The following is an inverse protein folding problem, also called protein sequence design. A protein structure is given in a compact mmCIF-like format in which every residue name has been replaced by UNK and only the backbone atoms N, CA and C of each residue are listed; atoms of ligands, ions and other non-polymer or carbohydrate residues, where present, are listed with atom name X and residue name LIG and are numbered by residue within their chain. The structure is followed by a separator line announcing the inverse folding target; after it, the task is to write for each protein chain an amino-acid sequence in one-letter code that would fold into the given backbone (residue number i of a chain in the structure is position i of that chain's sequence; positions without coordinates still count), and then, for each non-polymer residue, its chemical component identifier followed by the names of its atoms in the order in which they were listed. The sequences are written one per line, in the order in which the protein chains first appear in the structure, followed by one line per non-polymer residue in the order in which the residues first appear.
data_IF_044116784080
#
_entry.id   IF_044116784080
#
_cell.length_a   1.000
_cell.length_b   1.000
_cell.length_c   1.000
_cell.angle_alpha   90.00
_cell.angle_beta   90.00
_cell.angle_gamma   90.00
#
_symmetry.space_group_name_H-M   'P 1'
#
loop_
_entity.id
_entity.type
_entity.pdbx_description
1 polymer ?
#
# COMPACT_ATOMS: atom_id res chain seq x y z
N UNK A 1 2.19 15.55 20.23
CA UNK A 1 0.74 15.59 19.17
C UNK A 1 1.48 17.21 19.02
N UNK A 2 1.33 17.60 17.46
CA UNK A 2 1.63 19.37 17.25
C UNK A 2 -0.14 19.73 16.78
N UNK A 3 -0.16 21.18 16.95
CA UNK A 3 -1.64 21.50 17.34
C UNK A 3 -2.21 21.84 15.77
N UNK A 4 -1.72 21.30 14.72
CA UNK A 4 -1.57 22.57 13.51
C UNK A 4 -1.64 21.69 12.23
N UNK A 5 -2.00 20.27 12.34
CA UNK A 5 -1.63 19.50 11.40
C UNK A 5 -3.03 17.76 11.25
N UNK A 6 -2.98 17.69 10.37
CA UNK A 6 -4.36 16.87 10.07
C UNK A 6 -4.43 15.26 10.71
N UNK A 7 -5.40 14.88 11.16
CA UNK A 7 -5.49 14.39 12.81
C UNK A 7 -7.12 13.40 11.90
N UNK A 8 -6.82 11.87 12.49
CA UNK A 8 -7.69 10.99 12.35
C UNK A 8 -8.37 10.91 10.27
N UNK A 9 -7.27 9.93 9.78
CA UNK A 9 -5.95 10.33 10.03
C UNK A 9 -4.70 11.40 9.47
N UNK A 10 -3.55 11.16 10.10
CA UNK A 10 -2.58 11.54 9.67
C UNK A 10 -1.62 11.92 8.68
N UNK A 11 -2.54 12.97 7.43
CA UNK A 11 -2.44 12.43 5.99
C UNK A 11 -0.24 12.61 6.14
N UNK A 12 -0.03 11.89 4.83
CA UNK A 12 1.16 11.97 4.69
C UNK A 12 1.30 11.82 2.95
N UNK A 13 2.45 12.14 2.74
CA UNK A 13 2.58 12.32 1.10
C UNK A 13 3.92 11.44 0.90
N UNK A 14 3.64 10.24 -0.31
CA UNK A 14 4.69 9.55 -0.56
C UNK A 14 5.85 10.04 -0.70
N UNK A 15 5.65 11.27 -1.51
CA UNK A 15 7.19 11.73 -1.71
C UNK A 15 8.36 11.97 -0.81
N UNK A 16 7.53 12.16 0.50
CA UNK A 16 8.27 12.33 1.99
C UNK A 16 8.10 11.54 2.51
N UNK A 17 9.32 10.34 2.15
CA UNK A 17 9.34 9.15 2.98
C UNK A 17 9.21 9.72 4.39
N UNK A 18 8.73 9.03 5.14
CA UNK A 18 8.57 8.91 6.61
C UNK A 18 8.79 7.65 6.78
N UNK A 19 9.73 6.87 7.96
CA UNK A 19 10.29 5.67 8.18
C UNK A 19 9.13 5.25 9.44
N UNK A 20 8.86 6.58 10.16
CA UNK A 20 8.43 5.94 11.35
C UNK A 20 6.76 5.72 11.37
N UNK A 21 5.74 6.08 10.05
CA UNK A 21 4.74 5.89 9.52
C UNK A 21 4.37 4.57 9.63
N UNK A 22 4.96 3.42 9.50
CA UNK A 22 5.28 2.04 8.96
C UNK A 22 5.92 1.38 8.45
N UNK A 23 6.64 -0.05 8.65
CA UNK A 23 7.35 -1.05 7.88
C UNK A 23 5.77 -1.99 7.43
N UNK A 24 6.11 -2.47 6.44
CA UNK A 24 5.07 -4.06 6.02
C UNK A 24 6.47 -5.05 6.09
N UNK A 25 5.64 -6.17 6.41
CA UNK A 25 5.58 -7.55 6.04
C UNK A 25 5.74 -8.20 5.30
N UNK A 26 6.35 -8.91 3.76
CA UNK A 26 5.58 -9.10 3.22
C UNK A 26 5.34 -10.81 2.73
N UNK A 27 4.02 -10.98 4.01
CA UNK A 27 3.69 -12.09 3.98
C UNK A 27 2.36 -12.17 3.98
N UNK A 28 1.50 -12.70 3.73
CA UNK A 28 -0.01 -13.19 4.38
C UNK A 28 -1.06 -11.95 4.70
N UNK A 29 -0.58 -11.36 5.64
CA UNK A 29 -1.03 -10.34 6.20
C UNK A 29 -0.28 -8.96 5.92
N UNK A 30 0.31 -8.62 4.90
CA UNK A 30 0.68 -7.58 3.89
C UNK A 30 -0.34 -6.21 3.77
N UNK A 31 -1.49 -7.05 3.19
CA UNK A 31 -2.57 -6.18 3.48
C UNK A 31 -3.27 -5.60 4.60
N UNK A 32 -3.53 -5.78 5.14
CA UNK A 32 -3.61 -5.48 6.99
C UNK A 32 -2.82 -4.79 7.67
N UNK A 33 -1.69 -4.72 7.26
CA UNK A 33 -0.16 -4.37 7.77
C UNK A 33 -0.30 -2.94 7.31
N UNK A 34 -0.36 -2.87 5.64
CA UNK A 34 -0.55 -2.03 4.84
C UNK A 34 -1.35 -0.98 4.89
N UNK A 35 -2.68 -1.19 5.29
CA UNK A 35 -3.60 -0.49 5.57
C UNK A 35 -3.47 0.80 6.85
N UNK A 36 -2.56 0.53 7.78
CA UNK A 36 -2.18 1.30 8.97
C UNK A 36 -1.45 2.58 7.76
N UNK A 37 -0.56 2.79 7.06
CA UNK A 37 0.68 3.34 6.59
C UNK A 37 -0.08 4.27 5.09
N UNK A 38 -1.03 3.14 4.43
CA UNK A 38 -1.75 3.27 3.24
C UNK A 38 -2.68 4.00 3.31
N UNK A 39 -3.72 3.97 4.25
CA UNK A 39 -4.25 5.18 4.72
C UNK A 39 -4.13 6.85 4.90
N UNK A 40 -3.07 6.78 5.15
CA UNK A 40 -2.43 7.98 5.62
C UNK A 40 -1.60 8.45 4.33
N UNK A 41 -1.15 7.79 3.66
CA UNK A 41 -0.66 8.19 2.01
C UNK A 41 -1.95 8.64 0.99
N UNK A 42 -2.78 7.48 0.79
CA UNK A 42 -3.70 7.28 -0.06
C UNK A 42 -5.33 7.50 -0.02
N UNK A 43 -5.74 7.51 1.29
CA UNK A 43 -7.04 7.67 1.86
C UNK A 43 -7.25 6.25 1.56
N UNK A 44 -8.11 5.88 2.36
CA UNK A 44 -9.26 4.85 2.22
C UNK A 44 -9.31 4.33 0.44
N UNK A 45 -10.12 5.10 0.33
CA UNK A 45 -10.62 4.82 -1.44
C UNK A 45 -9.63 4.59 -2.55
N UNK A 46 -8.19 5.23 -2.26
CA UNK A 46 -7.58 5.40 -3.18
C UNK A 46 -6.73 4.23 -2.86
N UNK A 47 -6.68 3.78 -1.82
CA UNK A 47 -5.51 2.68 -1.41
C UNK A 47 -6.08 0.93 -1.57
N UNK A 48 -8.05 1.10 -1.16
CA UNK A 48 -8.35 -0.05 -2.10
C UNK A 48 -8.51 -0.12 -3.31
N UNK A 49 -8.15 1.10 -4.43
CA UNK A 49 -8.17 1.04 -5.21
C UNK A 49 -6.67 0.36 -6.23
N UNK A 50 -5.90 1.23 -5.49
CA UNK A 50 -4.58 0.89 -5.62
C UNK A 50 -3.98 -0.61 -5.84
N UNK A 51 -4.41 -1.23 -4.10
CA UNK A 51 -4.45 -2.68 -3.96
C UNK A 51 -5.23 -4.01 -5.38
N UNK A 52 -6.38 -3.16 -5.39
CA UNK A 52 -6.68 -4.21 -6.24
C UNK A 52 -6.05 -4.22 -7.53
N UNK A 53 -5.54 -2.86 -8.02
CA UNK A 53 -4.76 -2.77 -9.53
C UNK A 53 -3.49 -3.41 -9.15
N UNK A 54 -2.97 -3.66 -8.39
CA UNK A 54 -1.51 -4.19 -8.03
C UNK A 54 -1.57 -5.85 -7.80
N UNK A 55 -2.86 -6.18 -7.62
CA UNK A 55 -3.06 -7.81 -7.63
C UNK A 55 -3.31 -8.36 -8.65
N UNK A 56 -4.19 -7.45 -9.46
CA UNK A 56 -4.27 -8.06 -10.76
C UNK A 56 -3.14 -7.85 -11.95
N UNK A 57 -2.41 -6.68 -11.62
CA UNK A 57 -1.17 -6.95 -12.18
C UNK A 57 -0.08 -7.94 -11.53
N UNK A 58 0.15 -8.30 -11.02
CA UNK A 58 0.73 -9.71 -10.14
C UNK A 58 0.41 -10.70 -10.45
N UNK A 59 -1.35 -11.13 -10.15
CA UNK A 59 -2.26 -12.27 -11.22
C UNK A 59 -1.22 -12.44 -13.07
N UNK A 60 -1.57 -11.34 -13.44
CA UNK A 60 -1.36 -11.07 -15.00
C UNK A 60 0.49 -11.23 -15.23
N UNK A 61 1.40 -10.50 -14.40
CA UNK A 61 2.82 -11.27 -14.51
C UNK A 61 3.12 -12.56 -13.95
N UNK A 62 2.58 -13.15 -13.24
CA UNK A 62 2.42 -14.60 -12.90
C UNK A 62 1.95 -15.47 -14.00
N UNK A 63 0.92 -15.48 -14.31
CA UNK A 63 0.09 -16.41 -15.47
C UNK A 63 1.29 -15.79 -16.53
N UNK A 64 1.56 -15.09 -17.07
CA UNK A 64 2.98 -15.18 -18.35
C UNK A 64 4.35 -15.31 -17.79
N UNK A 65 4.65 -15.92 -16.52
CA UNK A 65 5.94 -16.40 -16.59
C UNK A 65 5.76 -17.51 -16.26
N UNK A 66 4.53 -18.34 -16.13
CA UNK A 66 4.29 -19.76 -15.63
C UNK A 66 4.03 -20.59 -17.26
N UNK A 67 4.08 -20.01 -18.31
CA UNK A 67 3.61 -20.48 -19.62
C UNK A 67 5.20 -20.93 -19.94
N UNK A 68 5.39 -22.06 -20.50
CA UNK A 68 6.72 -22.83 -20.48
C UNK A 68 7.35 -21.91 -21.55
N UNK A 69 8.19 -21.64 -21.84
CA UNK A 69 9.44 -21.03 -23.22
C UNK A 69 9.60 -22.48 -23.70
N UNK A 70 9.54 -22.57 -25.17
CA UNK A 70 9.62 -23.51 -25.66
C UNK A 70 11.05 -24.23 -25.11
#
# INVERSE_FOLDING_TARGET
MTPFVSKNPREAFLNYRDLDIGVNSHGKNAYAEGMVYGHKYFKETNYKRLTMILENSQKFTRKHKQTPKP
#
